data_IF_772975019106
#
_entry.id   IF_772975019106
#
_cell.length_a   1.000
_cell.length_b   1.000
_cell.length_c   1.000
_cell.angle_alpha   90.00
_cell.angle_beta   90.00
_cell.angle_gamma   90.00
#
_symmetry.space_group_name_H-M   'P 1'
#
loop_
_entity.id
_entity.type
_entity.pdbx_description
1 polymer ?
#
# COMPACT_ATOMS: atom_id res chain seq x y z
N UNK A 1 0.51 7.57 -1.41
CA UNK A 1 0.23 6.35 -0.84
C UNK A 1 -1.46 6.19 -0.88
N UNK A 2 -1.82 7.01 -1.24
CA UNK A 2 -3.74 7.43 -1.32
C UNK A 2 -3.85 5.73 -2.08
N UNK A 3 -5.22 5.24 -1.81
CA UNK A 3 -6.03 4.20 -2.43
C UNK A 3 -4.94 3.07 -2.20
N UNK A 4 -3.98 3.01 -1.58
CA UNK A 4 -3.23 1.75 -1.22
C UNK A 4 -3.68 0.63 -0.50
N UNK A 5 -3.44 -0.59 -0.48
CA UNK A 5 -3.81 -1.53 0.46
C UNK A 5 -2.60 -1.72 1.56
N UNK A 6 -2.76 -1.33 3.00
CA UNK A 6 -1.47 -1.49 4.01
C UNK A 6 -1.99 -2.14 5.38
N UNK A 7 -0.84 -2.72 5.78
CA UNK A 7 -1.00 -3.46 7.02
C UNK A 7 -0.27 -2.55 7.85
N UNK A 8 -1.02 -2.78 9.07
CA UNK A 8 -0.66 -2.09 10.44
C UNK A 8 0.21 -2.92 10.92
N UNK A 9 1.09 -2.67 11.53
CA UNK A 9 2.54 -3.02 11.70
C UNK A 9 3.05 -2.48 13.39
N UNK A 10 3.86 -3.02 14.03
CA UNK A 10 4.57 -1.99 14.55
C UNK A 10 5.69 -1.54 14.47
N UNK A 11 5.85 -0.30 15.44
CA UNK A 11 6.81 0.55 14.95
C UNK A 11 7.81 0.38 14.08
N UNK A 12 8.40 0.91 12.97
CA UNK A 12 9.53 -0.54 11.97
C UNK A 12 10.76 0.10 12.60
N UNK A 13 11.18 1.38 13.57
CA UNK A 13 12.56 0.93 13.97
C UNK A 13 12.52 0.81 15.41
N UNK A 14 11.48 0.90 16.82
CA UNK A 14 11.37 0.91 17.95
C UNK A 14 10.21 -0.90 18.59
N UNK A 15 10.28 -1.32 17.10
CA UNK A 15 9.18 -2.15 17.47
C UNK A 15 7.73 -2.33 18.38
N UNK A 16 7.65 -1.08 18.48
CA UNK A 16 6.38 -0.67 19.41
C UNK A 16 4.73 -1.13 19.01
N UNK A 17 4.48 -1.42 19.43
CA UNK A 17 2.30 -1.89 19.11
C UNK A 17 2.04 -0.43 19.07
N UNK A 18 1.30 -0.79 17.86
CA UNK A 18 0.57 0.46 17.68
C UNK A 18 -0.69 0.43 18.28
N UNK A 19 -0.97 1.42 19.32
CA UNK A 19 -2.37 1.41 20.52
C UNK A 19 -2.55 0.32 21.12
N UNK A 20 -2.01 -0.51 21.83
CA UNK A 20 -1.49 -1.81 22.40
C UNK A 20 -1.56 -3.07 21.92
N UNK A 21 -1.23 -2.66 20.27
CA UNK A 21 -1.56 -3.97 19.23
C UNK A 21 -3.43 -3.85 19.08
N UNK A 22 -4.21 -3.05 19.88
CA UNK A 22 -5.01 -3.72 19.17
C UNK A 22 -5.27 -3.78 17.72
N UNK A 23 -4.66 -3.11 16.85
CA UNK A 23 -4.76 -3.20 15.27
C UNK A 23 -3.46 -3.51 14.68
N UNK A 24 -2.52 -3.75 14.91
CA UNK A 24 -1.13 -4.71 14.87
C UNK A 24 -1.65 -6.05 13.58
N UNK A 25 -1.26 -6.33 12.59
CA UNK A 25 -1.84 -7.48 11.67
C UNK A 25 -3.16 -6.58 10.40
N UNK A 26 -3.43 -6.07 11.26
CA UNK A 26 -4.88 -5.84 10.76
C UNK A 26 -4.26 -4.83 9.14
N UNK A 27 -5.34 -5.20 8.18
CA UNK A 27 -5.24 -4.48 7.07
C UNK A 27 -5.98 -3.22 6.50
N UNK A 28 -5.84 -2.36 5.83
CA UNK A 28 -6.44 -1.29 5.53
C UNK A 28 -6.45 -0.81 4.20
N UNK A 29 -7.03 0.24 4.01
CA UNK A 29 -6.89 1.41 2.65
C UNK A 29 -6.63 2.08 2.97
N UNK A 30 -5.28 2.96 2.58
CA UNK A 30 -5.00 4.55 2.81
C UNK A 30 -6.11 5.65 1.97
N UNK A 31 -6.66 6.33 3.03
CA UNK A 31 -8.08 7.29 2.69
C UNK A 31 -7.19 8.46 2.25
N UNK A 32 -6.52 9.12 3.07
CA UNK A 32 -5.54 10.34 3.22
C UNK A 32 -4.20 10.22 3.57
N UNK A 33 -3.33 11.33 2.97
CA UNK A 33 -1.84 10.64 3.31
C UNK A 33 -1.81 12.71 3.71
N UNK A 34 -1.20 12.82 4.81
CA UNK A 34 -0.54 13.65 5.24
C UNK A 34 0.91 13.76 4.66
N UNK A 35 1.82 14.41 4.07
CA UNK A 35 2.83 14.66 3.91
C UNK A 35 3.65 15.06 4.97
N UNK A 36 3.19 16.20 5.38
CA UNK A 36 3.74 17.32 6.19
C UNK A 36 3.82 16.62 7.82
N UNK A 37 2.77 15.87 8.13
CA UNK A 37 2.86 15.12 9.40
C UNK A 37 3.75 13.04 9.18
N UNK A 38 3.88 13.26 8.31
CA UNK A 38 4.38 11.91 7.93
C UNK A 38 3.07 10.97 8.47
N UNK A 39 1.42 11.03 8.20
CA UNK A 39 0.75 10.29 8.73
C UNK A 39 0.04 10.05 7.43
N UNK A 40 -1.05 8.66 8.02
CA UNK A 40 -2.04 8.79 6.85
C UNK A 40 -3.51 8.82 7.97
N UNK A 41 -4.51 8.52 6.92
CA UNK A 41 -5.81 8.01 7.50
C UNK A 41 -6.51 6.60 6.66
N UNK A 42 -6.33 5.57 7.75
CA UNK A 42 -6.52 4.55 7.15
C UNK A 42 -8.06 3.43 7.48
N UNK A 43 -8.77 3.12 6.27
CA UNK A 43 -9.85 2.32 6.74
C UNK A 43 -9.81 0.91 6.73
N UNK A 44 -9.60 0.58 8.26
CA UNK A 44 -9.55 -1.27 8.27
C UNK A 44 -10.66 -1.79 7.62
N UNK A 45 -10.19 -2.81 6.70
CA UNK A 45 -11.03 -3.74 5.80
C UNK A 45 -11.34 -4.90 6.62
N UNK A 46 -11.17 -5.32 7.91
CA UNK A 46 -11.63 -6.96 7.97
C UNK A 46 -12.41 -6.19 9.42
N UNK A 47 -13.29 -6.71 9.92
CA UNK A 47 -14.23 -6.27 11.00
C UNK A 47 -14.69 -5.61 10.80
N UNK A 48 -14.82 -4.19 12.38
CA UNK A 48 -15.99 -3.01 12.23
C UNK A 48 -14.63 -2.09 11.00
N UNK A 49 -15.34 -1.46 10.90
CA UNK A 49 -15.23 -0.31 9.35
C UNK A 49 -14.33 0.76 10.27
N UNK A 50 -13.18 0.61 10.98
CA UNK A 50 -13.27 1.73 11.71
C UNK A 50 -11.71 2.26 11.06
N UNK A 51 -12.20 3.53 11.28
CA UNK A 51 -11.16 4.97 10.68
C UNK A 51 -10.12 5.09 11.47
N UNK A 52 -8.74 4.42 11.29
CA UNK A 52 -7.51 5.10 12.21
C UNK A 52 -7.03 6.20 11.39
N UNK A 53 -7.00 7.46 12.49
CA UNK A 53 -6.59 8.97 12.08
C UNK A 53 -5.78 9.03 12.53
N UNK A 54 -4.73 9.53 11.26
CA UNK A 54 -3.16 10.58 12.14
C UNK A 54 -2.61 8.72 12.00
N UNK A 55 -2.33 8.01 11.64
CA UNK A 55 -1.43 6.67 11.68
C UNK A 55 0.24 7.03 11.29
N UNK A 56 0.79 7.00 11.97
CA UNK A 56 2.79 7.02 11.18
C UNK A 56 2.78 6.57 10.28
N UNK A 57 3.43 6.68 9.17
CA UNK A 57 4.03 5.59 8.38
C UNK A 57 5.13 4.84 8.87
N UNK A 58 5.39 4.71 10.05
CA UNK A 58 6.45 3.72 10.40
C UNK A 58 5.66 2.55 11.19
N UNK A 59 4.18 2.86 11.24
CA UNK A 59 3.19 2.00 12.05
C UNK A 59 2.65 1.44 10.38
N UNK A 60 2.94 1.45 9.16
CA UNK A 60 2.33 1.06 8.35
C UNK A 60 3.43 0.45 7.24
N UNK A 61 2.72 -0.82 6.58
CA UNK A 61 3.62 -1.65 5.65
C UNK A 61 2.87 -1.44 3.98
N UNK A 62 2.98 -1.28 3.01
CA UNK A 62 2.38 -1.91 1.97
C UNK A 62 2.45 -3.24 1.81
N UNK A 63 1.09 -3.60 1.49
CA UNK A 63 0.62 -4.82 1.16
C UNK A 63 1.25 -5.48 -0.72
N UNK A 64 2.19 -6.54 -0.72
CA UNK A 64 2.61 -6.57 -1.66
C UNK A 64 1.80 -7.29 -2.38
N UNK A 65 1.36 -6.89 -3.94
CA UNK A 65 0.34 -7.07 -4.74
C UNK A 65 0.85 -8.76 -5.42
N UNK A 66 -0.44 -9.30 -5.66
CA UNK A 66 -0.52 -10.64 -6.16
C UNK A 66 -0.66 -10.65 -8.19
N UNK A 67 -0.34 -12.03 -9.00
CA UNK A 67 -0.62 -11.94 -10.07
C UNK A 67 -2.13 -11.79 -10.42
N UNK A 68 -2.23 -10.81 -11.11
CA UNK A 68 -3.54 -10.32 -12.12
C UNK A 68 -4.45 -9.09 -11.09
N UNK A 69 -3.44 -8.66 -9.57
CA UNK A 69 -4.11 -7.36 -9.19
C UNK A 69 -4.05 -5.89 -9.74
N UNK A 70 -4.62 -5.19 -9.24
CA UNK A 70 -4.43 -3.56 -9.54
C UNK A 70 -3.20 -3.30 -8.49
N UNK A 71 -2.39 -2.42 -9.11
CA UNK A 71 -0.61 -2.13 -8.67
C UNK A 71 -0.63 -0.53 -8.65
N UNK A 72 -0.33 -0.18 -7.85
CA UNK A 72 0.40 1.33 -8.27
C UNK A 72 2.06 1.48 -7.77
N UNK A 73 2.87 2.29 -8.38
CA UNK A 73 4.04 2.11 -7.77
C UNK A 73 4.54 3.13 -6.87
N UNK A 74 4.92 3.00 -5.76
CA UNK A 74 5.41 3.72 -5.12
C UNK A 74 6.85 4.46 -5.20
N UNK A 75 7.76 3.53 -5.76
CA UNK A 75 8.97 4.19 -5.92
C UNK A 75 9.60 4.10 -7.34
N UNK A 76 11.19 4.47 -7.39
CA UNK A 76 11.56 4.09 -8.89
C UNK A 76 11.38 4.97 -9.89
N UNK A 77 11.48 4.86 -11.22
CA UNK A 77 11.11 5.52 -12.42
C UNK A 77 9.80 5.86 -12.40
N UNK A 78 8.88 4.75 -12.13
CA UNK A 78 7.70 4.97 -12.46
C UNK A 78 6.29 5.37 -11.71
N UNK A 79 7.19 6.37 -10.68
CA UNK A 79 6.67 6.12 -9.22
C UNK A 79 5.01 7.32 -9.52
N UNK A 80 4.05 6.64 -8.94
CA UNK A 80 2.97 6.80 -9.16
C UNK A 80 2.01 5.97 -9.84
N UNK A 81 2.56 6.00 -11.10
CA UNK A 81 1.60 4.90 -12.00
C UNK A 81 1.12 4.03 -11.58
N UNK A 82 -0.18 3.81 -12.36
CA UNK A 82 -1.06 2.82 -12.36
C UNK A 82 -0.93 1.28 -12.83
N UNK A 83 -1.53 0.03 -12.61
CA UNK A 83 -0.81 -0.87 -13.71
C UNK A 83 -1.91 -2.09 -13.20
N UNK A 84 -1.45 -3.50 -13.99
CA UNK A 84 -2.12 -4.54 -13.93
C UNK A 84 -0.85 -5.76 -13.29
N UNK A 85 -0.75 -6.58 -12.51
CA UNK A 85 0.60 -7.42 -12.21
C UNK A 85 -0.09 -8.46 -13.07
N UNK A 86 0.52 -8.29 -14.30
CA UNK A 86 0.83 -9.85 -15.05
C UNK A 86 1.03 -10.71 -14.96
N UNK A 87 2.60 -10.88 -14.78
CA UNK A 87 3.25 -11.68 -14.01
C UNK A 87 4.30 -11.28 -12.48
N UNK A 88 4.71 -11.90 -11.62
CA UNK A 88 5.79 -12.21 -10.71
C UNK A 88 6.43 -13.24 -10.65
N UNK A 89 7.71 -12.80 -10.12
CA UNK A 89 8.44 -13.71 -9.35
C UNK A 89 8.80 -13.15 -7.99
N UNK A 90 10.33 -13.45 -7.53
CA UNK A 90 10.53 -13.26 -5.82
C UNK A 90 10.99 -11.53 -5.91
N UNK A 91 11.37 -11.19 -7.26
CA UNK A 91 11.68 -9.40 -7.25
C UNK A 91 11.05 -8.72 -7.87
N UNK A 92 10.65 -8.92 -9.47
CA UNK A 92 10.35 -8.50 -10.50
C UNK A 92 8.92 -8.99 -11.10
N UNK A 93 8.44 -7.71 -11.27
CA UNK A 93 6.74 -8.11 -11.94
C UNK A 93 6.48 -7.39 -13.49
N UNK A 94 5.72 -8.38 -13.94
CA UNK A 94 5.40 -7.69 -15.23
C UNK A 94 4.35 -6.89 -15.29
N UNK A 95 4.16 -5.18 -15.25
CA UNK A 95 2.98 -4.92 -14.81
C UNK A 95 2.61 -4.03 -16.54
N UNK A 96 1.36 -4.10 -16.59
CA UNK A 96 0.33 -3.51 -17.63
C UNK A 96 0.09 -2.40 -17.19
N UNK A 97 0.95 -0.73 -17.73
CA UNK A 97 0.56 0.29 -17.49
C UNK A 97 -1.09 0.76 -17.77
N UNK A 98 -1.87 1.17 -17.30
CA UNK A 98 -3.40 1.45 -17.20
C UNK A 98 -3.59 2.58 -18.23
N UNK A 99 -2.66 3.69 -18.32
CA UNK A 99 -2.36 4.88 -18.85
C UNK A 99 -1.91 4.69 -20.49
N UNK A 100 -0.82 3.91 -20.81
CA UNK A 100 -0.04 4.11 -21.96
C UNK A 100 -0.77 2.37 -22.44
N UNK A 101 -0.87 1.33 -21.85
CA UNK A 101 -1.10 -0.08 -22.20
C UNK A 101 0.38 -0.77 -22.23
N UNK A 102 1.37 -0.18 -21.99
CA UNK A 102 2.50 -1.13 -22.36
C UNK A 102 2.66 -1.70 -21.07
N UNK A 103 3.83 -2.67 -21.07
CA UNK A 103 4.28 -3.55 -20.16
C UNK A 103 5.59 -3.31 -19.71
N UNK A 104 6.20 -3.30 -18.63
CA UNK A 104 7.25 -3.09 -18.17
C UNK A 104 7.44 -3.73 -17.01
N UNK A 105 9.00 -4.26 -16.87
CA UNK A 105 9.67 -4.90 -15.36
C UNK A 105 9.26 -4.19 -14.32
N UNK A 106 9.31 -4.31 -13.23
CA UNK A 106 9.13 -3.16 -12.05
C UNK A 106 9.33 -4.08 -11.17
N UNK A 107 10.37 -3.47 -10.01
CA UNK A 107 10.81 -4.61 -8.98
C UNK A 107 9.76 -4.77 -8.07
N UNK A 108 9.02 -5.63 -7.46
CA UNK A 108 8.77 -6.00 -6.57
C UNK A 108 8.45 -5.19 -5.51
N UNK A 109 9.67 -4.65 -4.66
CA UNK A 109 9.55 -3.62 -3.40
C UNK A 109 9.25 -2.08 -4.06
N UNK A 110 9.30 -1.93 -5.53
CA UNK A 110 8.68 -0.64 -5.75
C UNK A 110 6.98 -0.92 -5.81
N UNK A 111 6.24 -1.55 -5.97
CA UNK A 111 5.21 -2.29 -6.02
C UNK A 111 3.94 -2.37 -5.08
N UNK A 112 3.12 -1.63 -4.86
CA UNK A 112 2.16 -1.54 -3.29
C UNK A 112 0.48 -2.05 -4.00
N UNK A 113 -0.19 -2.96 -3.29
CA UNK A 113 -1.65 -3.11 -3.85
C UNK A 113 -2.36 -2.21 -4.06
N UNK A 114 -3.07 -1.84 -4.92
CA UNK A 114 -3.95 -0.72 -5.23
C UNK A 114 -5.95 -1.27 -5.32
N UNK A 115 -6.34 -0.53 -4.43
CA UNK A 115 -7.63 -0.68 -3.78
C UNK A 115 -8.51 0.20 -4.76
N UNK A 116 -7.98 1.42 -5.54
CA UNK A 116 -9.15 2.05 -5.92
C UNK A 116 -8.92 3.66 -5.14
N UNK A 117 -9.51 4.42 -5.60
CA UNK A 117 -10.22 5.94 -5.09
C UNK A 117 -11.39 5.27 -4.50
N UNK A 118 -11.97 4.92 -3.22
CA UNK A 118 -13.53 4.87 -2.82
C UNK A 118 -13.83 6.72 -2.66
N UNK A 119 -14.84 7.02 -3.65
CA UNK A 119 -15.16 8.29 -3.86
C UNK A 119 -16.00 8.03 -2.55
#
# INVERSE_FOLDING_TARGET
MHGLKVRVIRHRRTVTPYKDGIHDKHKGQVLRVDNSRRTCCVQLLEGRLSVLKSISWDHLEPVQPRKYEKVKVIKGEFRGRLGELCWTNENDGLVRFMETSEYKFVNMVDLAKYLGNKM
#
